data_IF_326173103876
#
_entry.id   IF_326173103876
#
_cell.length_a   1.000
_cell.length_b   1.000
_cell.length_c   1.000
_cell.angle_alpha   90.00
_cell.angle_beta   90.00
_cell.angle_gamma   90.00
#
_symmetry.space_group_name_H-M   'P 1'
#
loop_
_entity.id
_entity.type
_entity.pdbx_description
1 polymer ?
#
# COMPACT_ATOMS: atom_id res chain seq x y z
N UNK A 1 14.78 45.34 14.60
CA UNK A 1 15.57 44.55 13.56
C UNK A 1 14.63 42.81 12.82
N UNK A 2 14.27 43.35 12.31
CA UNK A 2 13.49 42.04 11.75
C UNK A 2 14.23 40.99 11.02
N UNK A 3 14.73 39.45 11.28
CA UNK A 3 14.46 38.23 10.83
C UNK A 3 13.52 37.93 10.59
N UNK A 4 13.45 37.85 9.21
CA UNK A 4 12.71 36.78 8.94
C UNK A 4 13.16 35.13 9.15
N UNK A 5 12.09 34.15 9.40
CA UNK A 5 12.70 33.00 9.37
C UNK A 5 12.59 32.38 7.71
N UNK A 6 13.85 32.57 7.15
CA UNK A 6 13.95 31.79 5.78
C UNK A 6 14.23 29.97 6.36
N UNK A 7 13.11 29.43 5.31
CA UNK A 7 12.63 27.98 5.37
C UNK A 7 13.81 27.16 4.48
N UNK A 8 14.41 26.31 5.19
CA UNK A 8 15.60 25.90 4.98
C UNK A 8 15.03 24.09 4.61
N UNK A 9 14.17 23.60 3.80
CA UNK A 9 14.36 22.13 3.71
C UNK A 9 15.46 21.81 3.46
N UNK A 10 16.09 20.48 4.07
CA UNK A 10 16.99 19.96 3.47
C UNK A 10 16.66 18.61 2.34
N UNK A 11 17.44 18.31 1.61
CA UNK A 11 17.68 17.90 0.13
C UNK A 11 17.05 15.93 0.69
N UNK A 12 16.24 16.03 1.67
CA UNK A 12 15.64 14.81 2.13
C UNK A 12 13.86 15.20 2.33
N UNK A 13 13.26 16.06 2.46
CA UNK A 13 12.32 16.15 2.92
C UNK A 13 11.94 16.30 4.15
N UNK A 14 12.72 15.95 5.09
CA UNK A 14 12.51 15.71 6.79
C UNK A 14 12.19 17.65 7.10
N UNK A 15 11.15 17.87 7.61
CA UNK A 15 11.12 19.54 8.28
C UNK A 15 12.75 19.38 9.04
N UNK A 16 13.96 20.46 8.78
CA UNK A 16 14.39 20.58 9.60
C UNK A 16 13.95 21.56 10.98
N UNK A 17 13.63 20.28 12.12
CA UNK A 17 13.78 20.50 13.38
C UNK A 17 15.25 22.04 13.66
N UNK A 18 14.72 22.96 14.14
CA UNK A 18 15.49 24.29 14.84
C UNK A 18 16.38 23.46 16.07
N UNK A 19 17.63 23.19 15.36
CA UNK A 19 18.40 22.56 16.28
C UNK A 19 19.45 23.97 17.38
N UNK A 20 19.63 23.75 18.80
CA UNK A 20 20.25 24.79 19.58
C UNK A 20 21.62 24.15 19.43
N UNK A 21 22.68 25.33 19.95
CA UNK A 21 24.24 25.49 20.08
C UNK A 21 24.65 24.04 20.22
N UNK A 22 23.72 23.09 21.15
CA UNK A 22 24.28 21.55 21.70
C UNK A 22 23.64 21.07 20.31
N UNK A 23 23.20 21.06 19.62
CA UNK A 23 22.64 20.20 18.69
C UNK A 23 20.81 19.18 19.20
N UNK A 24 20.37 19.93 19.85
CA UNK A 24 19.02 19.51 20.26
C UNK A 24 17.87 20.06 19.76
N UNK A 25 17.04 19.44 19.21
CA UNK A 25 15.79 19.96 18.25
C UNK A 25 15.29 20.63 19.42
N UNK A 26 15.00 22.24 18.76
CA UNK A 26 14.09 23.26 19.84
C UNK A 26 12.54 23.03 19.90
N UNK A 27 11.70 22.79 21.10
CA UNK A 27 10.32 22.53 21.02
C UNK A 27 9.54 23.77 20.51
N UNK A 28 8.25 23.36 19.03
CA UNK A 28 7.95 24.19 18.85
C UNK A 28 7.52 24.95 20.03
N UNK A 29 6.95 26.60 19.81
CA UNK A 29 6.23 27.23 20.59
C UNK A 29 4.72 27.08 19.62
N UNK A 30 3.98 26.90 20.70
CA UNK A 30 2.58 26.49 20.01
C UNK A 30 1.95 27.29 21.53
N UNK A 31 0.77 28.62 20.93
CA UNK A 31 0.76 29.38 22.39
C UNK A 31 1.35 30.29 23.45
N UNK A 32 2.59 30.22 23.09
CA UNK A 32 3.82 30.39 23.86
C UNK A 32 4.04 29.29 25.02
N UNK A 33 3.70 28.16 24.92
CA UNK A 33 4.16 27.11 25.42
C UNK A 33 5.39 26.07 24.29
N UNK A 34 6.18 25.80 25.37
CA UNK A 34 7.07 24.57 24.46
C UNK A 34 6.32 23.27 23.95
N UNK A 35 6.04 23.24 22.35
CA UNK A 35 5.05 21.90 22.08
C UNK A 35 6.32 20.79 21.58
N UNK A 36 6.04 19.08 22.24
CA UNK A 36 6.98 18.47 21.53
C UNK A 36 6.10 17.17 21.01
N UNK A 37 4.85 17.65 20.22
CA UNK A 37 4.00 16.43 19.52
C UNK A 37 5.04 15.96 18.73
N UNK A 38 5.11 16.26 17.69
CA UNK A 38 5.91 15.71 16.87
C UNK A 38 7.33 15.62 16.71
N UNK A 39 8.10 16.18 17.66
CA UNK A 39 9.57 16.12 18.12
C UNK A 39 9.80 14.74 19.07
N UNK A 40 8.66 14.99 19.85
CA UNK A 40 8.75 13.65 20.76
C UNK A 40 8.84 12.18 20.51
N UNK A 41 7.98 12.24 18.92
CA UNK A 41 7.48 11.00 18.76
C UNK A 41 8.76 10.68 17.40
N UNK A 42 9.53 11.61 16.92
CA UNK A 42 10.94 11.30 15.91
C UNK A 42 11.93 11.33 16.98
N UNK A 43 11.96 11.56 18.23
CA UNK A 43 13.29 11.37 19.09
C UNK A 43 12.62 9.97 19.30
N UNK A 44 11.43 9.33 19.40
CA UNK A 44 11.48 7.85 20.50
C UNK A 44 12.15 6.80 19.38
N UNK A 45 11.62 7.19 17.26
CA UNK A 45 12.07 6.27 16.27
C UNK A 45 13.38 6.09 16.12
N UNK A 46 14.35 6.90 16.70
CA UNK A 46 15.79 7.20 16.93
C UNK A 46 16.21 6.77 17.98
N UNK A 47 15.78 6.48 18.63
CA UNK A 47 16.39 5.90 20.09
C UNK A 47 17.17 4.57 19.96
N UNK A 48 16.87 4.07 18.97
CA UNK A 48 18.15 2.58 18.56
C UNK A 48 19.57 3.53 18.24
N UNK A 49 19.61 4.51 17.57
CA UNK A 49 20.92 4.91 16.90
C UNK A 49 21.93 5.34 18.45
N UNK A 50 21.00 6.11 19.16
CA UNK A 50 21.67 6.87 20.35
C UNK A 50 22.62 6.22 21.19
N UNK A 51 23.49 6.89 21.41
CA UNK A 51 24.50 6.20 22.74
C UNK A 51 23.77 6.26 23.95
N UNK A 52 24.76 5.36 25.23
CA UNK A 52 23.91 5.25 26.52
C UNK A 52 23.75 6.72 27.29
N UNK A 53 24.22 7.62 27.10
CA UNK A 53 24.14 8.64 28.08
C UNK A 53 23.60 9.81 26.68
N UNK A 54 23.38 9.92 25.77
CA UNK A 54 22.23 10.34 25.12
C UNK A 54 21.12 9.69 25.10
N UNK A 55 20.85 8.42 25.35
CA UNK A 55 19.04 8.08 25.95
C UNK A 55 18.97 8.29 27.15
N UNK A 56 19.95 8.62 28.14
CA UNK A 56 19.71 9.02 29.26
C UNK A 56 18.90 10.65 29.67
N UNK A 57 19.78 11.20 28.65
CA UNK A 57 19.61 13.04 28.48
C UNK A 57 18.27 13.18 27.64
N UNK A 58 17.82 12.20 26.76
CA UNK A 58 17.03 12.38 26.08
C UNK A 58 15.67 11.93 26.98
N UNK A 59 15.89 10.95 28.15
CA UNK A 59 14.61 10.32 28.75
C UNK A 59 14.34 11.10 30.00
N UNK A 60 15.00 11.99 30.72
CA UNK A 60 15.12 12.96 31.50
C UNK A 60 14.46 14.28 31.15
N UNK A 61 15.11 14.39 29.34
CA UNK A 61 13.99 15.70 28.55
C UNK A 61 12.23 15.27 28.53
N UNK A 62 12.39 14.04 27.86
CA UNK A 62 11.09 13.61 27.90
C UNK A 62 10.16 13.48 29.50
N UNK A 63 10.77 13.00 30.09
CA UNK A 63 9.88 13.56 31.56
C UNK A 63 10.23 14.87 32.38
N UNK A 64 11.14 15.83 31.93
CA UNK A 64 10.60 16.89 32.49
C UNK A 64 9.86 17.16 31.58
N UNK A 65 9.59 17.28 30.64
CA UNK A 65 8.89 18.34 29.33
C UNK A 65 7.47 17.24 28.94
N UNK A 66 7.10 15.95 29.60
CA UNK A 66 5.87 15.46 29.40
C UNK A 66 4.84 15.42 31.05
N UNK A 67 4.39 16.28 30.92
CA UNK A 67 3.36 16.27 32.03
C UNK A 67 2.26 15.96 31.39
N UNK A 68 1.75 14.60 31.28
CA UNK A 68 0.92 13.44 31.18
C UNK A 68 -0.27 14.35 30.32
N UNK A 69 -0.07 14.53 28.84
CA UNK A 69 -0.49 14.68 27.95
C UNK A 69 -1.76 14.24 28.06
N UNK A 70 -2.85 14.74 28.42
CA UNK A 70 -4.48 14.67 28.67
C UNK A 70 -5.00 15.27 27.35
N UNK A 71 -4.72 14.89 26.23
CA UNK A 71 -5.80 15.74 25.28
C UNK A 71 -6.56 16.06 25.47
N UNK A 72 -7.20 17.28 25.23
CA UNK A 72 -8.69 17.06 25.09
C UNK A 72 -9.65 16.83 24.80
N UNK A 73 -10.71 16.97 25.02
CA UNK A 73 -11.87 16.05 24.22
C UNK A 73 -11.91 16.69 22.79
N UNK A 74 -11.59 18.19 22.15
CA UNK A 74 -11.49 18.75 21.26
C UNK A 74 -10.07 18.62 20.60
N UNK A 75 -9.00 17.99 21.35
CA UNK A 75 -7.93 17.77 20.61
C UNK A 75 -7.82 16.30 19.88
N UNK A 76 -8.70 15.48 20.64
CA UNK A 76 -8.95 14.13 20.38
C UNK A 76 -9.86 13.97 19.23
N UNK A 77 -11.22 14.71 18.83
CA UNK A 77 -12.15 14.74 17.99
C UNK A 77 -11.31 15.69 16.68
N UNK A 78 -10.38 16.57 17.11
CA UNK A 78 -9.64 16.86 15.69
C UNK A 78 -8.48 15.78 15.09
N UNK A 79 -7.94 15.06 15.91
CA UNK A 79 -7.09 14.20 15.16
C UNK A 79 -7.98 13.27 14.79
N UNK A 80 -8.75 12.77 15.37
CA UNK A 80 -10.30 11.81 14.67
C UNK A 80 -10.23 11.98 13.44
N UNK A 81 -10.72 13.45 13.09
CA UNK A 81 -11.13 14.17 12.15
C UNK A 81 -10.22 14.20 10.84
N UNK A 82 -8.72 14.10 11.56
CA UNK A 82 -8.08 14.34 10.36
C UNK A 82 -7.43 12.96 10.08
N UNK A 83 -7.27 12.25 11.05
CA UNK A 83 -7.38 10.70 10.56
C UNK A 83 -8.38 10.19 9.81
N UNK A 84 -9.47 10.77 9.92
CA UNK A 84 -10.94 9.69 8.88
C UNK A 84 -10.39 10.38 7.85
N UNK A 85 -10.22 12.05 7.23
CA UNK A 85 -10.08 12.25 6.16
C UNK A 85 -8.56 11.92 5.52
N UNK A 86 -7.33 11.90 6.35
CA UNK A 86 -6.41 10.60 5.67
C UNK A 86 -7.02 9.46 5.15
N UNK A 87 -7.42 8.55 5.73
CA UNK A 87 -8.47 7.38 5.50
C UNK A 87 -8.91 7.63 4.26
N UNK A 88 -9.62 8.50 4.28
CA UNK A 88 -10.64 8.22 2.58
C UNK A 88 -10.12 8.77 2.17
N UNK A 89 -8.93 9.55 1.97
CA UNK A 89 -8.15 10.20 0.66
C UNK A 89 -7.23 9.25 0.44
N UNK A 90 -6.78 8.04 1.08
CA UNK A 90 -6.08 6.69 1.18
C UNK A 90 -6.86 6.02 0.70
N UNK A 91 -7.88 5.93 1.17
CA UNK A 91 -9.31 4.81 0.53
C UNK A 91 -9.48 5.21 -1.08
N UNK A 92 -10.11 6.51 -1.54
CA UNK A 92 -9.82 7.41 -2.57
C UNK A 92 -8.76 6.53 -3.99
N UNK A 93 -7.55 6.96 -3.14
CA UNK A 93 -6.46 6.01 -4.07
C UNK A 93 -5.81 4.88 -4.38
N UNK A 94 -6.83 4.09 -3.41
CA UNK A 94 -6.89 2.59 -3.48
C UNK A 94 -8.17 2.40 -4.16
N UNK A 95 -9.01 2.67 -4.79
CA UNK A 95 -9.76 2.72 -5.62
C UNK A 95 -9.65 1.75 -6.63
N UNK A 96 -9.22 2.05 -7.56
CA UNK A 96 -8.36 1.74 -8.79
C UNK A 96 -7.08 0.54 -8.94
N UNK A 97 -6.95 0.48 -7.78
CA UNK A 97 -5.95 -0.59 -7.04
C UNK A 97 -6.62 -2.04 -6.78
N UNK A 98 -6.05 -2.74 -7.56
CA UNK A 98 -6.43 -4.26 -7.88
C UNK A 98 -5.28 -5.16 -7.26
N UNK A 99 -5.49 -5.85 -6.49
CA UNK A 99 -4.38 -6.67 -5.77
C UNK A 99 -4.83 -7.91 -6.86
N UNK A 100 -4.21 -9.39 -7.32
CA UNK A 100 -3.99 -10.20 -8.20
C UNK A 100 -3.76 -11.28 -7.38
N UNK A 101 -4.86 -12.17 -6.54
CA UNK A 101 -4.22 -12.74 -5.30
C UNK A 101 -4.94 -14.17 -5.95
N UNK A 102 -4.08 -15.59 -5.84
CA UNK A 102 -4.44 -17.10 -5.97
C UNK A 102 -3.66 -17.57 -4.50
N UNK A 103 -4.56 -17.99 -3.55
CA UNK A 103 -4.29 -19.05 -2.37
C UNK A 103 -3.91 -20.24 -2.73
N UNK A 104 -2.28 -20.70 -3.30
CA UNK A 104 -1.77 -21.59 -2.82
C UNK A 104 -0.98 -21.41 -1.84
N UNK A 105 -0.45 -22.47 -0.88
CA UNK A 105 0.42 -22.83 -0.02
C UNK A 105 1.68 -22.27 -0.06
N UNK A 106 1.91 -21.53 -1.04
CA UNK A 106 3.41 -21.31 -1.40
C UNK A 106 3.33 -19.37 -1.68
N UNK A 107 3.79 -19.00 -0.16
CA UNK A 107 4.14 -17.60 0.25
C UNK A 107 3.14 -16.47 -0.33
N UNK A 108 3.37 -15.02 -0.51
CA UNK A 108 2.86 -14.06 -0.65
C UNK A 108 2.90 -13.56 -2.38
N UNK A 109 1.90 -14.28 -2.87
CA UNK A 109 2.11 -13.44 -4.79
C UNK A 109 1.27 -12.69 -4.83
N UNK A 110 1.11 -11.99 -4.06
CA UNK A 110 0.08 -10.70 -4.47
C UNK A 110 0.71 -9.57 -5.27
N UNK A 111 -0.28 -9.92 -6.71
CA UNK A 111 0.59 -8.42 -7.50
C UNK A 111 -0.39 -7.30 -7.65
N UNK A 112 0.25 -6.31 -7.81
CA UNK A 112 -0.69 -5.06 -7.53
C UNK A 112 -0.81 -4.48 -9.43
N UNK A 113 -2.17 -4.09 -9.56
CA UNK A 113 -1.86 -3.13 -10.86
C UNK A 113 -3.40 -1.90 -10.55
N UNK A 114 -2.94 -0.97 -11.40
CA UNK A 114 -3.45 -0.15 -11.08
C UNK A 114 -4.57 0.25 -12.71
N UNK A 115 -5.46 0.75 -12.72
CA UNK A 115 -6.51 1.29 -13.77
C UNK A 115 -6.54 2.69 -13.92
N UNK A 116 -6.02 3.23 -14.33
CA UNK A 116 -5.36 4.87 -15.48
C UNK A 116 -6.58 5.35 -15.30
N UNK A 117 -7.59 4.59 -15.80
CA UNK A 117 -8.62 5.28 -16.30
C UNK A 117 -9.78 5.07 -15.48
N UNK A 118 -9.91 4.02 -14.39
CA UNK A 118 -10.83 3.77 -13.78
C UNK A 118 -12.43 3.37 -14.30
N UNK A 119 -11.83 2.77 -15.70
CA UNK A 119 -13.51 2.43 -16.76
C UNK A 119 -13.84 0.96 -16.30
N UNK A 120 -12.48 -0.08 -16.45
CA UNK A 120 -12.68 -1.07 -16.36
C UNK A 120 -12.84 -1.70 -15.16
N UNK A 121 -13.64 -3.14 -15.10
CA UNK A 121 -13.27 -3.46 -13.46
C UNK A 121 -12.53 -4.51 -13.73
N UNK A 122 -11.43 -4.40 -12.93
CA UNK A 122 -9.86 -5.43 -12.82
C UNK A 122 -10.48 -6.73 -12.44
N UNK A 123 -11.85 -6.58 -11.09
CA UNK A 123 -12.27 -8.25 -10.99
C UNK A 123 -12.40 -8.86 -11.96
N UNK A 124 -13.28 -8.16 -12.97
CA UNK A 124 -13.83 -8.97 -14.17
C UNK A 124 -12.56 -9.50 -14.63
N UNK A 125 -11.67 -8.07 -14.95
CA UNK A 125 -10.72 -8.68 -16.43
C UNK A 125 -10.06 -9.92 -15.72
N UNK A 126 -9.35 -9.58 -14.59
CA UNK A 126 -8.49 -10.88 -14.22
C UNK A 126 -9.24 -12.45 -13.83
N UNK A 127 -10.80 -12.02 -13.42
CA UNK A 127 -11.36 -13.62 -13.49
C UNK A 127 -11.63 -13.96 -14.62
N UNK A 128 -11.77 -13.38 -15.96
CA UNK A 128 -11.46 -13.55 -17.42
C UNK A 128 -10.41 -14.08 -18.21
N UNK A 129 -9.42 -13.66 -17.75
CA UNK A 129 -8.39 -14.15 -18.13
C UNK A 129 -7.42 -15.16 -17.43
N UNK A 130 -8.23 -15.59 -15.98
CA UNK A 130 -7.53 -16.92 -15.23
C UNK A 130 -8.49 -17.64 -16.10
N UNK A 131 -10.22 -17.84 -16.28
CA UNK A 131 -11.11 -18.69 -17.19
C UNK A 131 -10.51 -19.22 -18.99
N UNK A 132 -9.71 -18.14 -19.01
CA UNK A 132 -9.28 -18.29 -20.36
C UNK A 132 -7.98 -19.31 -20.62
N UNK A 133 -6.89 -18.36 -19.29
CA UNK A 133 -6.11 -19.51 -19.02
C UNK A 133 -6.37 -21.27 -18.98
N UNK A 134 -7.38 -21.51 -18.21
CA UNK A 134 -8.06 -22.76 -18.13
C UNK A 134 -8.69 -23.48 -19.67
N UNK A 135 -8.88 -22.57 -20.14
CA UNK A 135 -9.48 -22.68 -21.69
C UNK A 135 -8.63 -22.96 -22.66
N UNK A 136 -7.46 -22.55 -22.60
CA UNK A 136 -6.34 -22.69 -23.19
C UNK A 136 -5.21 -23.86 -22.93
N UNK A 137 -5.36 -23.66 -21.84
CA UNK A 137 -4.03 -24.61 -21.33
C UNK A 137 -4.38 -26.12 -20.92
N UNK A 138 -5.82 -26.02 -20.52
CA UNK A 138 -6.44 -27.61 -19.85
C UNK A 138 -6.14 -28.81 -19.78
N UNK A 139 -4.51 -28.70 -18.96
CA UNK A 139 -3.88 -29.78 -18.14
C UNK A 139 -3.97 -29.68 -17.02
N UNK A 140 -3.78 -30.91 -16.09
CA UNK A 140 -4.02 -30.87 -14.81
C UNK A 140 -2.59 -30.59 -14.21
N UNK A 141 -1.80 -29.56 -14.66
CA UNK A 141 -0.47 -29.40 -13.92
C UNK A 141 0.02 -28.09 -14.68
N UNK A 142 -0.89 -27.38 -14.97
CA UNK A 142 -0.44 -26.00 -15.43
C UNK A 142 -1.24 -25.00 -14.68
N UNK A 143 -0.82 -24.45 -14.17
CA UNK A 143 -1.68 -22.69 -13.96
C UNK A 143 -0.49 -21.36 -14.56
N UNK A 144 -1.23 -20.29 -14.63
CA UNK A 144 -1.10 -18.81 -14.89
C UNK A 144 -0.22 -18.33 -13.56
N UNK A 145 0.84 -17.81 -13.79
CA UNK A 145 0.88 -16.84 -12.37
C UNK A 145 0.61 -16.04 -12.08
N UNK A 146 -0.37 -15.69 -10.70
CA UNK A 146 -0.46 -13.77 -10.54
C UNK A 146 0.22 -12.63 -11.64
N UNK A 147 1.70 -13.13 -11.34
CA UNK A 147 2.28 -12.39 -12.66
C UNK A 147 1.92 -11.98 -14.09
N UNK A 148 1.34 -13.62 -14.43
CA UNK A 148 0.93 -13.85 -15.73
C UNK A 148 -0.71 -12.93 -15.91
N UNK A 149 -1.42 -13.23 -14.78
CA UNK A 149 -2.41 -12.26 -15.14
C UNK A 149 -2.38 -11.16 -15.44
N UNK A 150 -1.42 -9.83 -13.87
CA UNK A 150 -0.97 -8.99 -13.98
C UNK A 150 -0.54 -8.81 -15.39
N UNK A 151 0.20 -8.97 -16.28
CA UNK A 151 0.83 -8.72 -17.41
C UNK A 151 0.29 -8.88 -18.56
N UNK A 152 -0.98 -9.45 -18.29
CA UNK A 152 -2.24 -9.64 -19.45
C UNK A 152 -3.44 -8.38 -19.13
N UNK A 153 -3.31 -8.24 -17.80
CA UNK A 153 -4.17 -6.97 -17.90
C UNK A 153 -3.70 -5.96 -18.19
N UNK A 154 -2.18 -5.73 -18.04
CA UNK A 154 -1.33 -4.35 -18.21
C UNK A 154 -1.09 -4.47 -19.63
N UNK A 155 -1.37 -5.35 -20.54
CA UNK A 155 -0.60 -5.35 -21.67
C UNK A 155 -2.11 -5.24 -22.71
N UNK A 156 -2.94 -5.68 -22.41
CA UNK A 156 -4.41 -6.13 -23.32
C UNK A 156 -5.01 -5.31 -22.98
N UNK A 157 -5.43 -4.86 -21.65
CA UNK A 157 -6.55 -4.01 -20.79
C UNK A 157 -6.15 -2.42 -20.77
N UNK A 158 -4.97 -1.94 -20.59
CA UNK A 158 -4.19 -0.83 -20.04
C UNK A 158 -4.15 -0.96 -18.76
N UNK A 159 -4.01 -1.57 -17.73
CA UNK A 159 -3.81 -1.52 -16.69
C UNK A 159 -2.54 -1.15 -16.11
N UNK A 160 -1.42 -0.72 -15.15
CA UNK A 160 -0.06 0.05 -14.81
C UNK A 160 0.33 -1.20 -13.60
N UNK A 161 1.57 -1.67 -13.64
CA UNK A 161 1.67 -2.05 -12.49
C UNK A 161 1.97 -0.62 -11.55
N UNK A 162 1.58 -1.16 -10.03
CA UNK A 162 2.39 -0.26 -8.65
C UNK A 162 2.76 -1.09 -7.89
N UNK A 163 2.67 -0.11 -6.93
CA UNK A 163 3.01 -0.68 -5.40
C UNK A 163 1.98 -0.93 -4.79
N UNK A 164 2.43 -1.87 -3.90
CA UNK A 164 1.39 -2.56 -3.09
C UNK A 164 0.56 -1.50 -2.27
N UNK A 165 -0.92 -1.69 -2.21
CA UNK A 165 -1.79 -0.19 -1.48
C UNK A 165 -2.73 -1.24 -0.66
N UNK A 166 -2.73 -0.99 0.55
CA UNK A 166 -3.26 -1.08 1.71
C UNK A 166 -4.91 -1.22 1.30
N UNK A 167 -5.77 -0.54 0.74
CA UNK A 167 -6.89 -0.37 0.05
C UNK A 167 -7.26 -0.91 -1.56
N UNK A 168 -6.47 -1.83 -1.81
CA UNK A 168 -6.45 -2.20 -2.91
C UNK A 168 -7.57 -3.41 -2.86
N UNK A 169 -8.38 -3.38 -4.24
CA UNK A 169 -9.36 -4.02 -4.13
C UNK A 169 -9.04 -6.12 -4.56
N UNK A 170 -9.14 -6.61 -3.80
CA UNK A 170 -8.47 -8.27 -4.03
C UNK A 170 -9.37 -8.61 -5.19
N UNK A 171 -8.81 -9.37 -6.09
CA UNK A 171 -9.20 -10.00 -7.29
C UNK A 171 -8.75 -11.38 -6.76
N UNK A 172 -9.36 -12.28 -6.60
CA UNK A 172 -9.45 -13.65 -5.52
C UNK A 172 -9.96 -14.38 -7.17
N UNK A 173 -8.41 -14.65 -7.60
CA UNK A 173 -8.93 -15.87 -9.09
C UNK A 173 -9.37 -17.41 -8.87
N UNK A 174 -9.68 -17.53 -7.86
CA UNK A 174 -10.48 -18.63 -7.23
C UNK A 174 -11.53 -18.43 -6.93
N UNK A 175 -12.19 -17.42 -6.23
CA UNK A 175 -13.46 -17.13 -5.47
C UNK A 175 -14.12 -16.39 -6.37
N UNK A 176 -13.77 -15.66 -6.84
CA UNK A 176 -14.29 -14.17 -7.85
C UNK A 176 -14.72 -15.29 -9.33
N UNK A 177 -14.75 -16.12 -9.37
CA UNK A 177 -14.72 -17.15 -10.85
C UNK A 177 -16.09 -18.12 -10.59
N UNK A 178 -16.00 -18.43 -9.23
CA UNK A 178 -17.69 -19.08 -8.96
C UNK A 178 -18.94 -18.73 -9.35
N UNK A 179 -19.49 -19.67 -10.11
CA UNK A 179 -20.65 -19.64 -10.04
C UNK A 179 -20.74 -18.50 -11.45
N UNK A 180 -19.96 -17.51 -12.02
CA UNK A 180 -19.30 -16.99 -12.63
C UNK A 180 -19.47 -17.01 -14.12
N UNK A 181 -18.63 -18.13 -14.12
CA UNK A 181 -17.73 -18.45 -15.28
C UNK A 181 -18.47 -18.52 -16.92
N UNK A 182 -20.02 -18.71 -16.64
CA UNK A 182 -20.42 -18.48 -17.80
C UNK A 182 -20.83 -17.17 -18.96
N UNK A 183 -21.10 -16.28 -17.88
CA UNK A 183 -21.35 -15.03 -18.18
C UNK A 183 -20.08 -14.32 -18.22
N UNK A 184 -18.82 -14.31 -17.70
CA UNK A 184 -17.42 -13.88 -18.19
C UNK A 184 -17.08 -14.34 -19.38
N UNK A 185 -17.08 -15.48 -19.79
CA UNK A 185 -17.21 -16.34 -20.53
C UNK A 185 -17.48 -15.70 -21.79
N UNK A 186 -18.82 -15.31 -21.90
CA UNK A 186 -19.88 -14.81 -22.95
C UNK A 186 -20.08 -13.25 -22.95
N UNK A 187 -19.16 -12.34 -22.04
CA UNK A 187 -18.81 -11.16 -21.93
C UNK A 187 -17.98 -10.75 -23.42
N UNK A 188 -18.48 -10.31 -24.13
CA UNK A 188 -17.92 -9.93 -25.35
C UNK A 188 -16.74 -8.40 -25.26
N UNK A 189 -17.13 -7.71 -24.13
CA UNK A 189 -16.36 -6.84 -23.65
C UNK A 189 -14.89 -6.56 -23.11
N UNK A 190 -14.89 -8.04 -22.61
CA UNK A 190 -13.72 -8.65 -22.21
C UNK A 190 -12.63 -9.43 -22.97
N UNK A 191 -13.08 -9.45 -24.36
CA UNK A 191 -12.34 -10.01 -25.64
C UNK A 191 -11.44 -9.93 -26.07
N UNK A 192 -10.30 -9.97 -25.92
CA UNK A 192 -8.96 -9.40 -26.74
C UNK A 192 -8.46 -10.41 -27.26
N UNK A 193 -7.20 -10.20 -28.69
CA UNK A 193 -6.49 -10.71 -29.66
C UNK A 193 -5.23 -10.86 -28.57
N UNK A 194 -4.74 -11.84 -28.82
CA UNK A 194 -3.68 -12.05 -28.11
C UNK A 194 -3.63 -12.61 -26.74
N UNK A 195 -4.30 -13.23 -26.43
CA UNK A 195 -4.38 -13.60 -24.91
C UNK A 195 -3.85 -14.58 -24.53
N UNK A 196 -3.64 -16.06 -25.35
CA UNK A 196 -3.10 -16.95 -25.44
C UNK A 196 -1.83 -16.33 -25.16
N UNK A 197 -1.45 -16.05 -25.84
CA UNK A 197 0.00 -15.41 -26.59
C UNK A 197 0.54 -15.18 -25.06
N UNK A 198 0.24 -13.78 -24.19
CA UNK A 198 -0.08 -12.91 -23.29
C UNK A 198 0.53 -14.16 -21.81
N UNK A 199 -0.57 -15.20 -22.25
CA UNK A 199 -0.66 -15.92 -20.36
C UNK A 199 0.11 -16.89 -20.99
N UNK A 200 1.08 -17.57 -22.26
CA UNK A 200 1.92 -18.41 -21.73
C UNK A 200 3.24 -18.69 -21.59
N UNK A 201 3.75 -17.38 -21.84
CA UNK A 201 5.10 -17.27 -21.05
C UNK A 201 4.80 -17.55 -19.36
N UNK A 202 3.84 -17.50 -18.89
CA UNK A 202 3.69 -17.81 -17.54
C UNK A 202 3.28 -18.63 -16.88
N UNK A 203 2.94 -19.68 -17.48
CA UNK A 203 2.62 -21.11 -17.47
C UNK A 203 3.62 -21.19 -16.11
N UNK A 204 3.15 -21.20 -14.76
CA UNK A 204 3.77 -22.27 -13.90
C UNK A 204 3.28 -23.90 -13.66
N UNK A 205 4.35 -24.73 -13.98
CA UNK A 205 4.06 -25.78 -14.10
C UNK A 205 4.03 -26.33 -12.29
N UNK A 206 3.11 -27.17 -11.76
CA UNK A 206 2.35 -27.64 -10.56
C UNK A 206 3.56 -29.10 -10.44
N UNK A 207 4.88 -28.82 -10.01
CA UNK A 207 4.89 -30.60 -9.90
C UNK A 207 3.63 -31.18 -9.04
N UNK A 208 3.38 -32.36 -9.65
CA UNK A 208 1.84 -32.95 -8.94
C UNK A 208 2.54 -33.37 -7.53
N UNK A 209 1.69 -32.69 -6.47
CA UNK A 209 1.58 -33.18 -5.08
C UNK A 209 -0.06 -33.24 -4.88
N UNK A 210 -0.05 -34.38 -5.14
CA UNK A 210 -1.47 -35.25 -4.50
C UNK A 210 -2.95 -34.28 -5.49
N UNK A 211 -3.67 -34.92 -6.16
CA UNK A 211 -4.81 -35.28 -6.78
C UNK A 211 -5.85 -34.53 -5.48
N UNK A 212 -6.68 -33.88 -5.94
CA UNK A 212 -7.74 -32.80 -5.45
C UNK A 212 -8.86 -34.05 -5.38
N UNK A 213 -9.56 -33.68 -4.20
CA UNK A 213 -10.60 -34.65 -4.34
C UNK A 213 -11.56 -34.58 -5.12
#
# INVERSE_FOLDING_TARGET
MNIEPSHFTDASGAMALAVDGDGFPQPQLIGGQPYLGNTAHALYSNMQSLTKDERALVASWVEQYDPKYEMDDAEVAHIEELSAEAEADMQARGRHIYRVTHHYAIGNQDVFVKDPTGMLDGKRVGAYLFLKAYDFFDSPGFLVSNLGIAAAMVSLYGFEHCAAHPFATPVDLYHDVEGKSKELMADASLHREGIREALAPHLDGIKPSKTWP
#
